data_IF_363435609014
#
_entry.id   IF_363435609014
#
_cell.length_a   1.000
_cell.length_b   1.000
_cell.length_c   1.000
_cell.angle_alpha   90.00
_cell.angle_beta   90.00
_cell.angle_gamma   90.00
#
_symmetry.space_group_name_H-M   'P 1'
#
loop_
_entity.id
_entity.type
_entity.pdbx_description
1 polymer ?
#
# COMPACT_ATOMS: atom_id res chain seq x y z
N UNK A 1 -48.75 -30.35 -48.70
CA UNK A 1 -48.35 -29.20 -48.23
C UNK A 1 -47.97 -30.00 -46.78
N UNK A 2 -48.32 -30.96 -46.18
CA UNK A 2 -47.60 -31.78 -44.74
C UNK A 2 -45.56 -32.36 -44.85
N UNK A 3 -45.55 -32.30 -46.33
CA UNK A 3 -44.14 -32.07 -46.26
C UNK A 3 -43.06 -31.07 -45.81
N UNK A 4 -43.88 -29.67 -46.55
CA UNK A 4 -43.58 -28.31 -45.76
C UNK A 4 -43.63 -28.12 -44.27
N UNK A 5 -44.75 -28.88 -43.85
CA UNK A 5 -44.79 -28.61 -42.50
C UNK A 5 -43.72 -29.36 -41.69
N UNK A 6 -43.33 -30.23 -42.06
CA UNK A 6 -42.43 -31.66 -41.39
C UNK A 6 -40.83 -31.29 -41.96
N UNK A 7 -40.54 -30.48 -42.83
CA UNK A 7 -39.26 -30.09 -42.96
C UNK A 7 -39.12 -28.69 -42.10
N UNK A 8 -40.16 -27.95 -42.15
CA UNK A 8 -39.62 -27.09 -41.09
C UNK A 8 -39.85 -27.19 -39.69
N UNK A 9 -39.93 -28.30 -39.12
CA UNK A 9 -40.11 -28.60 -37.93
C UNK A 9 -39.00 -29.34 -38.19
N UNK A 10 -38.22 -30.24 -38.67
CA UNK A 10 -36.85 -30.76 -38.60
C UNK A 10 -35.81 -29.69 -38.60
N UNK A 11 -36.07 -28.30 -39.22
CA UNK A 11 -35.45 -27.28 -39.70
C UNK A 11 -35.46 -26.73 -37.80
N UNK A 12 -36.50 -26.51 -37.37
CA UNK A 12 -36.59 -26.01 -36.37
C UNK A 12 -35.57 -26.65 -35.10
N UNK A 13 -36.16 -28.26 -35.15
CA UNK A 13 -35.23 -29.05 -34.18
C UNK A 13 -33.99 -28.78 -34.73
N UNK A 14 -33.42 -28.58 -35.62
CA UNK A 14 -32.00 -28.30 -35.77
C UNK A 14 -31.38 -27.23 -35.31
N UNK A 15 -32.48 -25.99 -35.68
CA UNK A 15 -31.82 -24.59 -35.13
C UNK A 15 -31.58 -24.74 -33.65
N UNK A 16 -32.57 -25.46 -32.76
CA UNK A 16 -32.51 -25.42 -31.53
C UNK A 16 -31.56 -26.17 -30.91
N UNK A 17 -31.14 -27.27 -31.28
CA UNK A 17 -29.83 -27.98 -31.41
C UNK A 17 -28.75 -27.53 -31.09
N UNK A 18 -28.41 -26.77 -32.35
CA UNK A 18 -27.34 -25.75 -32.28
C UNK A 18 -27.23 -24.57 -31.57
N UNK A 19 -28.37 -24.15 -31.17
CA UNK A 19 -28.29 -22.97 -30.69
C UNK A 19 -28.00 -23.53 -28.74
N UNK A 20 -28.39 -24.90 -28.47
CA UNK A 20 -27.92 -25.29 -27.44
C UNK A 20 -26.98 -25.79 -27.34
N UNK A 21 -26.13 -26.52 -28.06
CA UNK A 21 -24.74 -26.74 -27.90
C UNK A 21 -24.01 -25.66 -28.31
N UNK A 22 -24.30 -24.64 -28.61
CA UNK A 22 -23.57 -22.87 -28.73
C UNK A 22 -23.89 -22.34 -27.69
N UNK A 23 -24.78 -22.54 -26.92
CA UNK A 23 -24.75 -22.18 -25.35
C UNK A 23 -23.95 -22.99 -24.46
N UNK A 24 -23.63 -23.99 -24.38
CA UNK A 24 -23.01 -25.00 -23.92
C UNK A 24 -21.60 -24.84 -23.98
N UNK A 25 -21.21 -24.48 -25.72
CA UNK A 25 -19.61 -24.37 -25.64
C UNK A 25 -20.09 -22.71 -25.32
N UNK A 26 -20.74 -21.65 -25.05
CA UNK A 26 -19.88 -20.59 -24.10
C UNK A 26 -20.09 -20.98 -22.45
N UNK A 27 -20.31 -21.71 -22.03
CA UNK A 27 -20.56 -21.46 -20.17
C UNK A 27 -19.41 -22.10 -20.34
N UNK A 28 -18.88 -23.31 -20.75
CA UNK A 28 -17.68 -24.08 -20.69
C UNK A 28 -16.34 -23.42 -21.07
N UNK A 29 -16.32 -22.43 -21.70
CA UNK A 29 -15.36 -21.51 -21.71
C UNK A 29 -15.00 -20.32 -20.82
N UNK A 30 -16.04 -19.81 -20.08
CA UNK A 30 -16.40 -19.04 -19.05
C UNK A 30 -15.74 -19.29 -17.95
N UNK A 31 -16.23 -20.74 -17.66
CA UNK A 31 -15.79 -21.51 -16.07
C UNK A 31 -14.09 -22.08 -16.19
N UNK A 32 -14.05 -21.92 -17.31
CA UNK A 32 -12.01 -22.10 -17.44
C UNK A 32 -11.27 -21.29 -17.24
N UNK A 33 -11.97 -19.77 -17.90
CA UNK A 33 -11.46 -18.33 -17.17
C UNK A 33 -11.77 -18.59 -15.90
N UNK A 34 -12.80 -18.55 -15.57
CA UNK A 34 -12.93 -18.50 -13.45
C UNK A 34 -11.85 -19.14 -13.06
N UNK A 35 -12.21 -20.58 -13.21
CA UNK A 35 -11.01 -21.55 -12.30
C UNK A 35 -9.67 -21.21 -13.01
N UNK A 36 -8.81 -20.61 -13.88
CA UNK A 36 -7.62 -20.27 -13.58
C UNK A 36 -7.67 -19.10 -13.05
N UNK A 37 -8.52 -17.72 -13.31
CA UNK A 37 -8.18 -16.58 -12.40
C UNK A 37 -8.30 -16.97 -11.01
N UNK A 38 -9.03 -17.73 -10.14
CA UNK A 38 -8.78 -18.23 -8.51
C UNK A 38 -8.04 -18.56 -8.90
N UNK A 39 -7.23 -19.61 -9.34
CA UNK A 39 -5.67 -19.99 -9.40
C UNK A 39 -4.20 -18.92 -9.06
N UNK A 40 -5.05 -18.23 -9.95
CA UNK A 40 -3.91 -16.88 -10.19
C UNK A 40 -4.08 -15.81 -8.48
N UNK A 41 -5.28 -15.65 -8.54
CA UNK A 41 -5.67 -15.11 -7.22
C UNK A 41 -5.51 -15.74 -5.87
N UNK A 42 -4.82 -16.85 -5.70
CA UNK A 42 -4.22 -17.70 -4.74
C UNK A 42 -3.29 -17.76 -4.47
N UNK A 43 -2.54 -17.96 -5.88
CA UNK A 43 -1.17 -17.76 -6.27
C UNK A 43 -0.33 -16.34 -5.28
N UNK A 44 -1.09 -15.39 -6.14
CA UNK A 44 -0.88 -13.88 -5.54
C UNK A 44 -1.30 -13.74 -3.91
N UNK A 45 -2.17 -14.59 -3.36
CA UNK A 45 -2.18 -13.87 -2.12
C UNK A 45 -0.76 -14.84 -1.02
N UNK A 46 -1.02 -15.99 -1.76
CA UNK A 46 0.17 -16.86 -1.17
C UNK A 46 1.55 -15.77 -1.47
N UNK A 47 2.23 -15.24 -1.92
CA UNK A 47 3.19 -14.31 -2.45
C UNK A 47 3.22 -13.24 -1.58
N UNK A 48 2.03 -12.76 -1.11
CA UNK A 48 1.74 -11.80 -0.36
C UNK A 48 2.08 -12.30 1.02
N UNK A 49 1.19 -13.29 1.59
CA UNK A 49 1.55 -14.14 2.80
C UNK A 49 2.97 -13.92 3.37
N UNK A 50 3.70 -14.45 2.25
CA UNK A 50 5.07 -14.94 2.38
C UNK A 50 6.48 -13.64 2.34
N UNK A 51 5.47 -12.84 1.82
CA UNK A 51 6.21 -11.01 1.94
C UNK A 51 5.43 -10.73 3.61
N UNK A 52 4.74 -10.40 3.37
CA UNK A 52 4.02 -9.85 5.06
C UNK A 52 5.11 -10.87 6.26
N UNK A 53 5.21 -12.03 5.85
CA UNK A 53 6.06 -12.55 7.43
C UNK A 53 7.26 -12.43 7.04
N UNK A 54 7.85 -11.85 5.70
CA UNK A 54 9.45 -11.76 5.59
C UNK A 54 9.32 -10.08 6.08
N UNK A 55 8.20 -9.29 6.03
CA UNK A 55 8.86 -7.57 6.22
C UNK A 55 8.22 -7.66 7.88
N UNK A 56 7.66 -8.44 8.53
CA UNK A 56 7.27 -8.58 10.52
C UNK A 56 8.51 -9.46 10.52
N UNK A 57 9.29 -10.20 10.23
CA UNK A 57 10.73 -10.24 10.34
C UNK A 57 11.80 -9.12 10.71
N UNK A 58 11.31 -8.38 9.59
CA UNK A 58 12.32 -6.95 9.06
C UNK A 58 12.65 -5.88 9.99
N UNK A 59 11.10 -5.91 10.22
CA UNK A 59 10.38 -5.01 11.14
C UNK A 59 10.24 -5.02 12.67
N UNK A 60 10.82 -6.01 13.17
CA UNK A 60 11.18 -6.20 14.10
C UNK A 60 11.15 -5.13 14.96
N UNK A 61 10.79 -4.44 16.15
CA UNK A 61 11.14 -2.86 16.83
C UNK A 61 12.45 -3.29 17.57
N UNK A 62 12.53 -4.32 18.02
CA UNK A 62 14.00 -4.84 18.83
C UNK A 62 15.36 -4.63 18.35
N UNK A 63 15.44 -4.81 16.73
CA UNK A 63 16.18 -4.63 15.42
C UNK A 63 16.32 -2.96 15.07
N UNK A 64 14.94 -2.46 15.35
CA UNK A 64 15.05 -1.49 14.47
C UNK A 64 15.56 -0.28 15.97
N UNK A 65 15.16 -0.65 16.82
CA UNK A 65 15.89 0.23 18.27
C UNK A 65 16.82 0.30 18.51
N UNK A 66 17.67 -1.35 18.46
CA UNK A 66 19.29 -1.34 18.15
C UNK A 66 19.88 -0.75 16.77
N UNK A 67 19.39 -0.60 16.40
CA UNK A 67 20.07 0.42 14.97
C UNK A 67 19.99 1.73 15.26
N UNK A 68 18.59 2.14 15.66
CA UNK A 68 18.27 3.57 15.82
C UNK A 68 19.34 3.92 17.31
N UNK A 69 19.68 3.41 18.39
CA UNK A 69 20.36 3.61 18.96
C UNK A 69 22.15 3.93 18.64
N UNK A 70 22.68 3.01 17.73
CA UNK A 70 23.62 2.88 17.39
C UNK A 70 23.89 4.04 16.31
N UNK A 71 23.38 4.56 15.25
CA UNK A 71 23.40 4.68 14.40
C UNK A 71 22.56 6.19 14.31
N UNK A 72 21.94 6.70 14.51
CA UNK A 72 20.86 7.89 15.30
C UNK A 72 21.46 8.77 16.46
N UNK A 73 22.15 7.87 17.62
CA UNK A 73 22.56 8.53 18.54
C UNK A 73 20.80 9.14 19.54
N UNK A 74 20.30 7.82 19.02
CA UNK A 74 18.57 8.10 19.89
C UNK A 74 18.99 7.45 20.69
N UNK A 75 18.30 7.55 22.13
CA UNK A 75 18.02 6.96 22.88
C UNK A 75 16.48 6.51 23.66
N UNK A 76 15.96 5.56 23.75
CA UNK A 76 14.69 4.79 24.12
C UNK A 76 14.18 6.42 25.03
N UNK A 77 13.38 6.97 24.90
CA UNK A 77 12.32 7.84 24.93
C UNK A 77 11.93 7.82 26.91
N UNK A 78 12.07 8.88 27.33
CA UNK A 78 12.33 8.54 28.87
C UNK A 78 10.77 8.72 28.96
N UNK A 79 10.15 7.53 30.00
CA UNK A 79 8.67 7.92 30.67
C UNK A 79 8.40 9.33 30.95
N UNK A 80 9.37 9.90 31.33
CA UNK A 80 8.91 11.52 32.03
C UNK A 80 8.78 12.57 30.61
N UNK A 81 9.39 12.14 29.51
CA UNK A 81 9.22 12.85 28.16
C UNK A 81 7.99 12.80 27.58
N UNK A 82 6.94 11.69 28.19
CA UNK A 82 5.42 11.76 27.41
C UNK A 82 4.16 12.47 28.52
N UNK A 83 4.50 14.00 28.33
CA UNK A 83 3.06 14.92 28.85
C UNK A 83 2.12 14.87 28.28
N UNK A 84 1.02 15.39 28.74
CA UNK A 84 0.07 16.35 28.50
C UNK A 84 0.27 17.11 28.26
N UNK A 85 -0.88 17.15 26.69
CA UNK A 85 -0.57 18.48 26.12
C UNK A 85 -0.96 19.57 26.60
N UNK A 86 -1.76 19.62 28.11
CA UNK A 86 -1.87 20.67 29.10
C UNK A 86 -0.59 21.34 29.62
N UNK A 87 0.31 20.25 29.50
CA UNK A 87 1.60 19.94 30.70
C UNK A 87 3.17 20.75 29.98
N UNK A 88 2.40 20.67 28.49
CA UNK A 88 4.06 20.90 27.46
C UNK A 88 4.55 22.40 27.73
N UNK A 89 3.67 23.06 27.97
CA UNK A 89 4.42 24.62 28.72
C UNK A 89 5.22 24.20 29.98
N UNK A 90 5.22 23.70 30.71
CA UNK A 90 6.09 23.61 31.84
C UNK A 90 7.38 23.27 31.43
N UNK A 91 7.66 22.31 30.31
CA UNK A 91 8.14 21.24 29.86
C UNK A 91 9.52 22.02 28.81
N UNK A 92 8.92 22.49 28.37
CA UNK A 92 9.53 23.59 27.00
C UNK A 92 10.55 24.02 27.99
N UNK A 93 12.28 23.87 27.85
CA UNK A 93 13.32 24.22 28.06
C UNK A 93 13.21 25.47 27.55
N UNK A 94 13.64 26.78 28.45
CA UNK A 94 13.66 28.23 28.43
C UNK A 94 14.87 28.54 26.99
N UNK A 95 14.14 28.99 26.03
CA UNK A 95 14.73 28.94 24.78
C UNK A 95 16.11 29.70 24.75
N UNK A 96 17.34 28.69 24.21
CA UNK A 96 18.57 29.21 24.45
C UNK A 96 18.97 30.71 24.38
N UNK A 97 19.23 31.40 25.27
CA UNK A 97 19.60 32.60 24.99
C UNK A 97 20.66 32.93 23.61
N UNK A 98 20.17 32.87 22.77
CA UNK A 98 21.17 33.27 21.69
C UNK A 98 21.55 34.43 21.95
N UNK A 99 22.52 34.46 22.40
CA UNK A 99 23.72 35.71 22.50
C UNK A 99 24.10 36.43 20.54
N UNK A 100 22.90 36.84 20.33
CA UNK A 100 23.72 37.52 19.20
C UNK A 100 24.82 38.67 18.78
N UNK A 101 24.94 38.57 20.59
CA UNK A 101 26.88 39.51 20.45
C UNK A 101 27.25 38.86 20.89
N UNK A 102 27.59 37.56 20.43
CA UNK A 102 28.88 37.00 20.85
C UNK A 102 29.88 36.70 19.72
N UNK A 103 30.37 37.83 18.89
CA UNK A 103 31.30 37.59 18.18
C UNK A 103 30.57 38.48 16.93
N UNK A 104 30.68 40.15 17.39
CA UNK A 104 31.45 40.98 15.89
C UNK A 104 31.17 41.31 14.64
N UNK A 105 30.05 40.34 14.07
CA UNK A 105 30.08 39.98 12.83
C UNK A 105 28.71 39.60 13.06
N UNK A 106 27.33 40.65 12.85
CA UNK A 106 26.35 40.48 12.09
C UNK A 106 26.37 40.25 10.83
N UNK A 107 26.11 39.02 10.33
CA UNK A 107 26.39 38.43 8.77
C UNK A 107 25.54 38.96 8.61
N UNK A 108 24.62 39.47 8.53
CA UNK A 108 23.42 39.74 7.90
C UNK A 108 23.74 41.62 7.26
N UNK A 109 24.02 42.61 8.39
CA UNK A 109 24.31 43.88 8.55
C UNK A 109 25.39 43.91 7.40
N UNK A 110 26.83 42.74 7.12
CA UNK A 110 27.80 43.05 6.36
C UNK A 110 27.39 42.68 4.97
N UNK A 111 26.47 41.67 4.51
CA UNK A 111 25.84 41.38 3.44
C UNK A 111 25.29 42.43 3.06
N UNK A 112 24.02 43.63 3.84
CA UNK A 112 23.56 44.52 3.58
C UNK A 112 24.47 45.77 2.73
N UNK A 113 26.01 46.21 3.62
CA UNK A 113 26.90 46.90 3.31
C UNK A 113 27.46 46.51 2.28
N UNK A 114 27.87 45.40 1.61
CA UNK A 114 28.34 44.83 0.85
C UNK A 114 27.86 45.07 -0.96
N UNK A 115 26.40 45.01 -0.71
CA UNK A 115 25.97 45.76 -1.68
C UNK A 115 24.68 46.97 -2.23
N UNK A 116 25.74 48.19 -1.07
CA UNK A 116 25.74 49.78 -1.07
C UNK A 116 26.79 49.60 -2.28
#
# INVERSE_FOLDING_TARGET
MHKFLNSMLVIAVLISGFALYSLEHATRGLERKVAKLERDIDSEVETTRFLTAEWSSLTRPDRLRVLAEKHLGLTTIDPRQVVKLDEIGQKVPAEPIVQLEAKGMDPIGAIIEKMR
#
